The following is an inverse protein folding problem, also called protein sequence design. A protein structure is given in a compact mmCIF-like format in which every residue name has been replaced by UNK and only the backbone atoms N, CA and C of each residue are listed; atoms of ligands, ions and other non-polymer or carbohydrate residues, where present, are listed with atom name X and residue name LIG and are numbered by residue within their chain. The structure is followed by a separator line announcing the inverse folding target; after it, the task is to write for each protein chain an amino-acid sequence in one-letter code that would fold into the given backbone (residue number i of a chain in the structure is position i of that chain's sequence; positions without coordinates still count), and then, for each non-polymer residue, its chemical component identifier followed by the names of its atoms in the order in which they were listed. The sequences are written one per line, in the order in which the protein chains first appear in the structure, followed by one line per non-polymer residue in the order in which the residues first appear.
data_IF_823108300948
#
_entry.id   IF_823108300948
#
_cell.length_a   1.000
_cell.length_b   1.000
_cell.length_c   1.000
_cell.angle_alpha   90.00
_cell.angle_beta   90.00
_cell.angle_gamma   90.00
#
_symmetry.space_group_name_H-M   'P 1'
#
loop_
_entity.id
_entity.type
_entity.pdbx_description
1 polymer ?
#
# COMPACT_ATOMS: atom_id res chain seq x y z
N UNK A 1 13.83 -23.10 -4.85
CA UNK A 1 13.95 -22.64 -2.86
C UNK A 1 12.09 -22.09 -3.23
N UNK A 2 11.41 -22.65 -2.70
CA UNK A 2 9.56 -21.44 -2.40
C UNK A 2 10.36 -19.78 -2.15
N UNK A 3 9.58 -19.19 -2.09
CA UNK A 3 9.48 -17.79 -1.64
C UNK A 3 7.96 -17.69 -1.14
N UNK A 4 7.92 -17.18 0.15
CA UNK A 4 7.04 -16.87 1.06
C UNK A 4 6.48 -15.57 0.49
N UNK A 5 4.94 -15.67 0.62
CA UNK A 5 3.99 -14.57 0.01
C UNK A 5 4.00 -13.86 0.78
N UNK A 6 3.91 -12.48 0.70
CA UNK A 6 3.17 -11.44 0.97
C UNK A 6 2.49 -10.44 0.28
N UNK A 7 1.21 -10.13 0.81
CA UNK A 7 0.16 -9.49 0.23
C UNK A 7 0.25 -7.89 0.47
N UNK A 8 0.67 -6.92 0.52
CA UNK A 8 1.11 -6.00 1.02
C UNK A 8 -0.96 -5.08 0.57
N UNK A 9 -1.68 -5.08 1.45
CA UNK A 9 -2.96 -4.21 1.58
C UNK A 9 -2.93 -2.92 1.78
N UNK A 10 -2.98 -2.11 0.71
CA UNK A 10 -2.95 -0.30 0.82
C UNK A 10 -3.60 0.49 -0.42
N UNK A 11 -3.84 1.78 0.16
CA UNK A 11 -4.52 3.05 -0.68
C UNK A 11 -3.04 3.36 -1.21
N UNK A 12 -3.56 3.97 -2.49
CA UNK A 12 -2.28 5.21 -2.87
C UNK A 12 -2.62 6.29 -2.21
N UNK A 13 -1.21 7.05 -1.59
CA UNK A 13 -1.42 7.72 -1.01
C UNK A 13 -1.44 9.47 -1.56
N UNK A 14 -2.73 9.90 -1.67
CA UNK A 14 -3.41 10.98 -2.27
C UNK A 14 -4.30 11.31 -1.03
N UNK A 15 -3.87 12.77 -0.47
CA UNK A 15 -4.29 13.62 0.64
C UNK A 15 -5.89 13.33 0.49
N UNK A 16 -6.11 13.92 2.10
CA UNK A 16 -7.66 13.61 2.04
C UNK A 16 -7.79 11.94 2.04
N UNK A 17 -7.59 10.66 1.33
CA UNK A 17 -8.15 9.71 1.27
C UNK A 17 -7.16 8.64 2.22
N UNK A 18 -6.27 8.99 2.64
CA UNK A 18 -5.21 8.01 4.02
C UNK A 18 -5.32 8.34 5.18
N UNK A 19 -5.21 7.87 5.99
CA UNK A 19 -4.84 7.98 7.43
C UNK A 19 -6.12 9.14 7.92
N UNK A 20 -7.29 9.33 7.58
CA UNK A 20 -7.85 10.11 7.72
C UNK A 20 -7.86 10.83 9.19
N UNK A 21 -8.10 9.98 9.91
CA UNK A 21 -8.54 9.72 11.22
C UNK A 21 -7.02 10.29 12.23
N UNK A 22 -5.36 10.03 11.80
CA UNK A 22 -4.35 10.97 11.92
C UNK A 22 -4.35 12.42 11.20
N UNK A 23 -4.98 12.57 9.94
CA UNK A 23 -5.43 14.07 9.31
C UNK A 23 -6.25 14.92 10.50
N UNK A 24 -7.22 14.36 11.23
CA UNK A 24 -7.94 15.40 12.34
C UNK A 24 -7.19 15.37 13.35
N UNK A 25 -6.13 14.92 14.03
CA UNK A 25 -5.43 15.03 14.77
C UNK A 25 -3.95 16.10 14.22
N UNK A 26 -3.45 15.79 13.20
CA UNK A 26 -1.93 15.66 13.05
C UNK A 26 -2.29 16.87 11.53
N UNK A 27 -3.06 17.47 11.18
CA UNK A 27 -3.54 18.01 9.85
C UNK A 27 -3.43 17.08 8.00
N UNK A 28 -4.06 17.27 7.24
CA UNK A 28 -3.42 16.10 5.82
C UNK A 28 -2.27 16.44 5.28
N UNK A 29 -1.52 17.06 5.62
CA UNK A 29 -0.22 17.45 4.88
C UNK A 29 0.59 16.41 5.38
N UNK A 30 0.73 16.38 6.55
CA UNK A 30 1.68 15.95 7.62
C UNK A 30 1.01 14.13 7.79
N UNK A 31 -0.08 13.67 7.88
CA UNK A 31 -1.10 12.38 7.81
C UNK A 31 -0.45 11.63 5.97
N UNK A 32 -0.75 12.71 5.50
CA UNK A 32 -0.11 12.01 3.72
C UNK A 32 1.64 11.96 3.62
N UNK A 33 2.29 12.27 4.13
CA UNK A 33 3.93 12.57 4.09
C UNK A 33 3.87 11.33 5.05
N UNK A 34 3.64 11.47 6.27
CA UNK A 34 3.90 9.83 7.18
C UNK A 34 3.34 8.57 6.69
N UNK A 35 2.34 8.57 6.09
CA UNK A 35 1.81 7.63 5.03
C UNK A 35 2.59 7.54 4.15
N UNK A 36 3.07 8.24 3.33
CA UNK A 36 4.23 7.55 2.34
C UNK A 36 5.29 7.46 2.72
N UNK A 37 6.05 8.03 3.82
CA UNK A 37 7.16 7.48 3.82
C UNK A 37 7.12 6.03 4.69
N UNK A 38 6.38 5.47 5.71
CA UNK A 38 5.49 4.44 6.56
C UNK A 38 5.59 3.13 5.03
N UNK A 39 4.74 3.74 3.80
CA UNK A 39 5.15 2.88 2.73
C UNK A 39 6.22 2.37 2.22
N UNK A 40 6.79 3.51 1.78
CA UNK A 40 8.59 3.59 1.55
C UNK A 40 9.02 2.98 2.24
N UNK A 41 8.99 3.39 3.19
CA UNK A 41 9.93 1.82 4.53
C UNK A 41 9.80 0.67 4.30
N UNK A 42 8.62 -0.07 4.09
CA UNK A 42 7.86 -1.47 4.19
C UNK A 42 8.39 -1.91 2.63
N UNK A 43 8.06 -1.06 1.52
CA UNK A 43 8.47 -1.51 0.39
C UNK A 43 9.88 -1.49 -0.07
N UNK A 44 10.78 -1.07 0.82
CA UNK A 44 12.02 -0.96 0.66
C UNK A 44 12.33 -2.13 1.59
N UNK A 45 11.98 -2.57 2.23
CA UNK A 45 12.38 -3.57 3.49
C UNK A 45 12.26 -4.88 2.82
N UNK A 46 10.62 -5.16 2.21
CA UNK A 46 10.23 -6.16 1.69
C UNK A 46 11.19 -6.90 0.20
N UNK A 47 11.45 -5.64 -0.42
CA UNK A 47 11.91 -5.81 -1.58
C UNK A 47 13.15 -6.14 -1.71
N UNK A 48 14.14 -5.76 -0.82
CA UNK A 48 15.40 -6.07 -0.92
C UNK A 48 15.96 -7.86 0.14
N UNK A 49 15.17 -8.10 0.85
CA UNK A 49 14.87 -9.75 0.90
C UNK A 49 14.46 -10.73 -0.41
N UNK A 50 14.99 -11.35 -0.54
CA UNK A 50 14.68 -12.23 -1.72
C UNK A 50 14.08 -13.08 -1.39
N UNK A 51 13.78 -13.33 0.10
CA UNK A 51 12.87 -14.82 0.62
C UNK A 51 11.23 -14.28 0.23
N UNK A 52 10.99 -13.11 -0.01
CA UNK A 52 9.40 -12.57 -0.44
C UNK A 52 9.39 -12.50 -1.59
N UNK A 53 8.33 -13.02 -1.99
CA UNK A 53 6.94 -12.61 -3.37
C UNK A 53 6.13 -11.75 -2.91
N UNK A 54 6.28 -10.19 -2.48
CA UNK A 54 5.23 -9.11 -2.67
C UNK A 54 4.69 -8.97 -3.47
N UNK A 55 3.12 -8.49 -3.17
CA UNK A 55 2.39 -8.23 -3.99
C UNK A 55 1.32 -7.17 -3.31
N UNK A 56 1.26 -6.24 -4.09
CA UNK A 56 0.57 -4.77 -3.56
C UNK A 56 -1.26 -5.24 -3.82
N UNK A 57 -1.82 -5.32 -2.65
CA UNK A 57 -3.16 -5.07 -3.17
C UNK A 57 -3.70 -3.54 -3.09
N UNK A 58 -4.03 -3.32 -3.99
CA UNK A 58 -4.38 -1.58 -4.04
C UNK A 58 -5.86 -1.31 -4.11
N UNK A 59 -6.10 -0.55 -3.37
CA UNK A 59 -7.90 0.03 -3.04
C UNK A 59 -7.91 1.66 -2.92
N UNK A 60 -8.89 2.09 -3.95
CA UNK A 60 -9.59 1.13 -4.67
C UNK A 60 -9.22 0.49 -5.67
N UNK A 61 -9.86 -0.74 -6.25
CA UNK A 61 -9.13 -1.38 -7.99
C UNK A 61 -9.09 -0.47 -8.55
N UNK A 62 -9.78 0.64 -9.07
CA UNK A 62 -9.60 1.52 -9.97
C UNK A 62 -8.52 2.09 -10.18
N UNK A 63 -7.65 2.70 -8.79
CA UNK A 63 -6.58 3.43 -8.58
C UNK A 63 -5.02 2.22 -9.23
N UNK A 64 -5.45 0.87 -9.63
CA UNK A 64 -4.24 -0.04 -9.87
C UNK A 64 -3.42 0.76 -11.10
N UNK A 65 -4.43 1.74 -11.93
CA UNK A 65 -3.41 2.71 -13.79
C UNK A 65 -2.28 3.70 -12.65
N UNK A 66 -2.19 3.26 -11.10
CA UNK A 66 -1.14 4.45 -10.73
C UNK A 66 0.45 4.11 -11.25
N UNK A 67 0.74 5.11 -11.19
CA UNK A 67 2.44 5.44 -11.66
C UNK A 67 3.05 5.62 -10.06
N UNK A 68 2.29 5.89 -8.75
CA UNK A 68 3.33 5.59 -7.36
C UNK A 68 3.73 4.90 -6.99
N UNK A 69 3.90 3.41 -7.61
CA UNK A 69 5.19 2.48 -7.21
C UNK A 69 5.47 1.94 -8.40
N UNK A 70 6.95 1.56 -7.72
CA UNK A 70 7.73 0.79 -8.87
C UNK A 70 7.06 -0.26 -9.59
N UNK A 71 7.18 0.08 -11.10
CA UNK A 71 6.72 -0.70 -11.91
C UNK A 71 7.07 -2.41 -12.07
N UNK A 72 8.23 -2.67 -11.56
CA UNK A 72 8.85 -4.03 -10.80
C UNK A 72 7.66 -4.85 -10.35
N UNK A 73 6.83 -4.06 -9.50
CA UNK A 73 5.78 -4.55 -8.34
C UNK A 73 4.43 -4.86 -8.76
N UNK A 74 4.55 -6.53 -8.72
CA UNK A 74 3.30 -7.19 -8.87
C UNK A 74 2.06 -6.17 -8.39
N UNK A 75 1.28 -5.48 -8.84
CA UNK A 75 -0.24 -5.24 -8.42
C UNK A 75 -1.68 -5.44 -8.96
N UNK A 76 -2.25 -5.68 -7.67
CA UNK A 76 -3.80 -6.25 -7.72
C UNK A 76 -4.62 -5.67 -7.23
N UNK A 77 -5.85 -5.27 -7.96
CA UNK A 77 -7.23 -4.39 -7.06
C UNK A 77 -7.58 -4.94 -6.46
N UNK A 78 -8.23 -4.42 -5.22
CA UNK A 78 -8.58 -4.89 -4.12
C UNK A 78 -10.23 -5.23 -4.56
N UNK A 79 -10.59 -6.24 -4.58
CA UNK A 79 -12.10 -6.54 -4.65
C UNK A 79 -13.26 -5.78 -3.71
N UNK A 80 -14.38 -5.74 -3.93
CA UNK A 80 -15.16 -5.45 -3.14
C UNK A 80 -15.53 -6.34 -2.45
N UNK A 81 -15.79 -6.13 -0.76
CA UNK A 81 -15.48 -7.01 0.71
C UNK A 81 -15.09 -6.24 1.43
N UNK A 82 -15.68 -6.47 2.96
CA UNK A 82 -14.65 -6.18 4.07
C UNK A 82 -13.39 -6.72 4.20
N UNK A 83 -13.01 -6.36 5.22
CA UNK A 83 -11.32 -7.01 5.59
C UNK A 83 -11.41 -8.14 6.37
N UNK A 84 -12.36 -8.45 6.87
CA UNK A 84 -13.31 -10.48 7.65
C UNK A 84 -14.00 -10.55 6.70
N UNK A 85 -14.42 -10.70 5.65
CA UNK A 85 -15.41 -11.39 4.77
C UNK A 85 -14.14 -13.11 4.28
N UNK A 86 -14.77 -13.98 5.36
CA UNK A 86 -14.36 -15.14 4.51
C UNK A 86 -14.88 -16.65 3.98
#
# INVERSE_FOLDING_TARGET
MMRLQIVLMLKVPVMGRVKTRLAREAGPTEAVRAYRAMVAALLRRLTLDRRWQLTLAIAPAADLRTTTFPAKLRCLGQTRGDLGAR
#
